data_IF_970574376066
#
_entry.id   IF_970574376066
#
_cell.length_a   1.000
_cell.length_b   1.000
_cell.length_c   1.000
_cell.angle_alpha   90.00
_cell.angle_beta   90.00
_cell.angle_gamma   90.00
#
_symmetry.space_group_name_H-M   'P 1'
#
loop_
_entity.id
_entity.type
_entity.pdbx_description
1 polymer ?
#
# COMPACT_ATOMS: atom_id res chain seq x y z
N UNK A 1 -4.92 5.90 11.63
CA UNK A 1 -3.79 6.22 10.87
C UNK A 1 -4.09 7.70 9.96
N UNK A 2 -3.43 8.67 10.21
CA UNK A 2 -3.90 9.59 9.34
C UNK A 2 -2.76 9.40 8.36
N UNK A 3 -3.48 10.04 7.26
CA UNK A 3 -2.47 9.96 5.31
C UNK A 3 -1.51 11.82 6.14
N UNK A 4 -0.40 11.02 5.47
CA UNK A 4 0.89 12.29 6.05
C UNK A 4 1.65 12.07 4.94
N UNK A 5 1.24 13.20 4.18
CA UNK A 5 1.55 14.22 2.31
C UNK A 5 2.27 15.25 2.38
N UNK A 6 3.49 14.85 1.61
CA UNK A 6 4.48 15.87 1.97
C UNK A 6 4.54 16.41 0.16
N UNK A 7 5.29 17.70 -0.11
CA UNK A 7 5.90 17.43 -1.69
C UNK A 7 7.01 17.15 -1.70
N UNK A 8 7.91 16.20 -0.81
CA UNK A 8 9.08 15.62 -0.89
C UNK A 8 9.46 14.80 -2.30
N UNK A 9 7.96 13.65 -2.35
CA UNK A 9 8.14 12.84 -3.26
C UNK A 9 7.06 13.05 -4.37
N UNK A 10 6.38 11.84 -5.04
CA UNK A 10 5.46 11.92 -5.75
C UNK A 10 4.16 11.42 -4.92
N UNK A 11 3.11 12.25 -4.84
CA UNK A 11 2.09 11.74 -4.04
C UNK A 11 1.73 10.60 -4.32
N UNK A 12 1.85 9.66 -5.50
CA UNK A 12 1.43 8.65 -5.55
C UNK A 12 1.70 7.65 -4.98
N UNK A 13 3.74 8.06 -4.62
CA UNK A 13 4.68 6.66 -3.54
C UNK A 13 4.21 7.01 -2.63
N UNK A 14 3.54 8.13 -1.61
CA UNK A 14 3.70 8.38 -1.04
C UNK A 14 2.26 7.51 -0.28
N UNK A 15 1.50 7.36 -1.04
CA UNK A 15 0.32 6.92 -0.72
C UNK A 15 0.26 5.16 -1.00
N UNK A 16 0.98 4.94 -1.90
CA UNK A 16 1.85 3.46 -2.05
C UNK A 16 1.97 2.86 -1.02
N UNK A 17 2.78 3.67 -0.05
CA UNK A 17 3.80 3.09 1.00
C UNK A 17 2.61 3.26 1.93
N UNK A 18 2.13 4.18 2.15
CA UNK A 18 0.65 4.40 3.45
C UNK A 18 0.03 2.85 3.42
N UNK A 19 -0.17 2.43 1.84
CA UNK A 19 -1.68 1.40 1.70
C UNK A 19 -0.79 0.54 2.49
N UNK A 20 0.61 0.39 1.68
CA UNK A 20 1.00 -1.03 2.37
C UNK A 20 1.67 -0.77 3.38
N UNK A 21 1.64 -0.02 3.99
CA UNK A 21 1.73 -0.09 6.03
C UNK A 21 0.34 -0.74 6.45
N UNK A 22 -0.52 -0.15 5.81
CA UNK A 22 -1.59 -0.21 6.62
C UNK A 22 -2.14 -1.86 6.32
N UNK A 23 -1.73 -2.88 5.29
CA UNK A 23 -2.39 -4.05 4.52
C UNK A 23 -1.40 -4.72 5.89
N UNK A 24 0.11 -4.35 5.44
CA UNK A 24 0.85 -5.08 6.73
C UNK A 24 0.95 -5.08 8.14
N UNK A 25 0.16 -4.11 8.58
CA UNK A 25 -0.06 -3.69 10.02
C UNK A 25 -1.10 -4.05 10.55
N UNK A 26 -2.38 -4.90 9.20
CA UNK A 26 -3.53 -5.74 9.49
C UNK A 26 -4.55 -4.60 9.83
N UNK A 27 -4.54 -3.31 9.70
CA UNK A 27 -5.43 -2.25 9.51
C UNK A 27 -6.40 -2.63 7.91
N UNK A 28 -5.90 -3.22 7.17
CA UNK A 28 -6.73 -4.00 6.30
C UNK A 28 -6.62 -5.85 6.16
N UNK A 29 -7.52 -6.25 6.97
CA UNK A 29 -7.23 -8.00 7.49
C UNK A 29 -6.86 -8.25 5.78
N UNK A 30 -5.96 -9.54 6.00
CA UNK A 30 -5.90 -10.85 4.54
C UNK A 30 -7.51 -11.22 4.24
N UNK A 31 -7.65 -10.70 3.15
CA UNK A 31 -8.94 -11.44 2.35
C UNK A 31 -10.12 -10.14 2.54
N UNK A 32 -9.71 -9.24 3.19
CA UNK A 32 -10.99 -8.05 3.33
C UNK A 32 -10.98 -7.07 2.28
N UNK A 33 -12.19 -6.49 2.10
CA UNK A 33 -12.30 -5.46 0.95
C UNK A 33 -11.79 -4.51 0.95
N UNK A 34 -10.90 -3.70 0.54
CA UNK A 34 -10.64 -2.40 0.32
C UNK A 34 -11.79 -1.28 -0.18
N UNK A 35 -11.77 0.14 0.65
CA UNK A 35 -12.39 0.93 0.08
C UNK A 35 -12.35 1.23 -1.70
N UNK A 36 -13.06 2.17 -2.30
CA UNK A 36 -12.93 2.31 -3.37
C UNK A 36 -11.98 3.40 -3.72
N UNK A 37 -11.79 3.54 -4.86
CA UNK A 37 -10.68 4.53 -5.33
C UNK A 37 -10.95 5.94 -5.02
N UNK A 38 -12.23 6.64 -5.21
CA UNK A 38 -12.81 7.12 -4.54
C UNK A 38 -12.83 7.54 -3.05
N UNK A 39 -13.26 6.72 -2.25
CA UNK A 39 -13.49 6.83 -0.74
C UNK A 39 -11.86 6.85 -0.44
N UNK A 40 -10.95 6.03 -1.22
CA UNK A 40 -9.59 6.35 -0.37
C UNK A 40 -8.78 8.20 -1.09
N UNK A 41 -9.26 8.07 -1.97
CA UNK A 41 -8.90 9.57 -2.74
C UNK A 41 -9.20 10.65 -1.82
N UNK A 42 -10.54 10.46 -1.58
CA UNK A 42 -11.59 11.74 -0.73
C UNK A 42 -10.83 11.72 0.86
N UNK A 43 -10.69 10.04 1.33
CA UNK A 43 -10.10 10.17 2.44
C UNK A 43 -8.26 10.72 3.05
N UNK A 44 -7.66 10.75 1.47
CA UNK A 44 -6.37 11.49 1.53
C UNK A 44 -6.40 13.08 1.14
N UNK A 45 -7.62 13.56 0.02
CA UNK A 45 -7.52 14.66 0.01
C UNK A 45 -6.61 14.55 -1.62
N UNK A 46 -6.63 13.85 -2.39
CA UNK A 46 -6.04 13.63 -3.21
C UNK A 46 -6.65 13.07 -4.52
N UNK A 47 -6.30 13.46 -5.74
CA UNK A 47 -7.35 13.14 -6.81
C UNK A 47 -7.33 11.80 -7.06
N UNK A 48 -8.56 11.28 -7.78
CA UNK A 48 -8.49 9.75 -7.75
C UNK A 48 -7.70 9.29 -8.78
N UNK A 49 -7.25 10.00 -10.20
CA UNK A 49 -5.81 9.50 -10.74
C UNK A 49 -4.69 9.15 -9.95
N UNK A 50 -4.32 9.86 -8.92
CA UNK A 50 -3.53 9.69 -8.09
C UNK A 50 -3.55 8.09 -7.17
N UNK A 51 -4.50 8.60 -7.00
CA UNK A 51 -4.89 7.37 -5.65
C UNK A 51 -5.01 5.84 -6.79
N UNK A 52 -5.58 6.13 -8.04
CA UNK A 52 -5.98 4.75 -8.81
C UNK A 52 -3.80 4.39 -9.37
N UNK A 53 -3.22 5.02 -9.36
CA UNK A 53 -1.86 4.79 -9.63
C UNK A 53 -1.09 4.27 -8.64
N UNK A 54 -1.22 4.97 -7.28
CA UNK A 54 -0.79 4.08 -6.14
C UNK A 54 -1.33 2.44 -5.87
N UNK A 55 -3.03 2.53 -5.97
CA UNK A 55 -3.49 1.20 -6.05
C UNK A 55 -2.91 0.02 -7.02
N UNK A 56 -2.84 0.57 -8.39
CA UNK A 56 -2.58 -0.52 -9.25
C UNK A 56 -0.78 -0.92 -9.15
N UNK A 57 0.00 -0.46 -8.15
CA UNK A 57 1.66 -0.53 -7.85
C UNK A 57 0.76 -1.90 -6.73
N UNK A 58 0.32 -1.82 -5.70
CA UNK A 58 -0.20 -2.42 -5.16
C UNK A 58 -0.82 -4.10 -5.83
N UNK A 59 -1.71 -3.51 -6.39
CA UNK A 59 -2.16 -4.77 -7.81
C UNK A 59 -0.26 -5.58 -8.17
N UNK A 60 0.35 -4.77 -8.72
CA UNK A 60 1.36 -5.65 -9.41
C UNK A 60 2.00 -6.14 -8.80
N UNK A 61 2.33 -5.95 -7.40
CA UNK A 61 2.61 -6.55 -6.05
C UNK A 61 2.18 -7.57 -5.42
N UNK A 62 1.06 -7.26 -6.05
CA UNK A 62 -0.13 -8.84 -5.00
C UNK A 62 -0.30 -8.84 -4.05
N UNK A 63 -0.40 -7.42 -3.20
CA UNK A 63 -0.70 -6.93 -2.23
C UNK A 63 -2.36 -6.72 -2.11
N UNK A 64 -2.74 -6.51 -3.65
CA UNK A 64 -4.21 -6.11 -3.60
C UNK A 64 -4.88 -6.82 -4.64
N UNK A 65 -6.19 -7.52 -4.16
CA UNK A 65 -6.36 -8.01 -5.66
C UNK A 65 -7.64 -7.71 -6.41
N UNK A 66 -7.75 -6.95 -7.66
CA UNK A 66 -8.88 -6.03 -8.06
C UNK A 66 -9.59 -7.17 -8.53
N UNK A 67 -11.01 -7.19 -8.49
CA UNK A 67 -12.34 -8.09 -8.75
C UNK A 67 -13.06 -7.16 -9.57
N UNK A 68 -14.13 -7.57 -10.24
CA UNK A 68 -14.90 -6.79 -11.39
C UNK A 68 -16.07 -6.78 -10.19
N UNK A 69 -16.40 -7.63 -9.56
CA UNK A 69 -17.70 -7.76 -8.92
C UNK A 69 -17.78 -7.20 -7.19
N UNK A 70 -16.63 -7.69 -6.85
CA UNK A 70 -16.48 -6.86 -5.08
C UNK A 70 -15.23 -5.60 -4.91
N UNK A 71 -14.77 -5.56 -6.01
CA UNK A 71 -13.65 -4.41 -5.64
C UNK A 71 -12.69 -5.24 -5.76
N UNK A 72 -11.63 -4.71 -4.91
CA UNK A 72 -10.14 -4.80 -4.41
C UNK A 72 -10.30 -5.07 -2.96
N UNK A 73 -9.71 -6.58 -3.21
CA UNK A 73 -9.25 -6.98 -1.76
C UNK A 73 -7.92 -7.26 -1.14
N UNK A 74 -7.79 -7.16 0.05
CA UNK A 74 -6.47 -7.64 0.21
C UNK A 74 -5.94 -9.17 -0.17
N UNK A 75 -4.55 -9.67 -0.18
CA UNK A 75 -3.97 -10.58 -0.37
C UNK A 75 -4.31 -11.35 0.71
N UNK A 76 -4.59 -13.32 0.20
CA UNK A 76 -4.20 -14.10 1.49
C UNK A 76 -3.34 -14.71 1.22
N UNK A 77 -2.49 -14.30 0.66
CA UNK A 77 -1.36 -15.30 0.38
C UNK A 77 0.16 -14.65 1.23
N UNK A 78 -0.37 -15.62 2.40
CA UNK A 78 1.04 -14.66 3.25
C UNK A 78 2.71 -14.90 3.46
N UNK A 79 2.50 -15.63 2.11
CA UNK A 79 3.95 -15.42 0.91
C UNK A 79 4.15 -14.41 0.69
N UNK A 80 3.49 -13.83 0.08
CA UNK A 80 3.26 -12.10 -0.36
C UNK A 80 3.18 -11.27 0.89
N UNK A 81 3.05 -11.39 1.68
CA UNK A 81 2.98 -10.42 2.68
C UNK A 81 3.95 -10.55 3.73
N UNK A 82 4.54 -11.91 3.79
CA UNK A 82 5.62 -11.96 4.35
C UNK A 82 6.80 -11.68 4.01
N UNK A 83 6.45 -11.66 2.38
CA UNK A 83 8.23 -11.47 1.55
C UNK A 83 8.13 -10.19 1.47
N UNK A 84 6.99 -9.08 1.96
CA UNK A 84 7.04 -7.36 1.70
C UNK A 84 7.40 -7.46 3.03
N UNK A 85 7.22 -7.55 4.17
CA UNK A 85 7.59 -7.48 5.39
C UNK A 85 9.13 -7.86 5.86
N UNK A 86 9.82 -8.41 5.21
CA UNK A 86 11.19 -9.50 4.93
C UNK A 86 11.98 -7.75 3.72
N UNK A 87 11.27 -7.62 2.99
CA UNK A 87 11.92 -6.55 1.97
C UNK A 87 11.95 -5.35 2.79
N UNK A 88 11.18 -5.15 3.54
CA UNK A 88 10.82 -3.46 4.28
C UNK A 88 11.75 -3.45 5.57
N UNK A 89 12.12 -5.14 5.93
CA UNK A 89 12.88 -4.91 7.09
C UNK A 89 14.26 -5.52 6.28
N UNK A 90 14.74 -5.31 5.40
CA UNK A 90 15.92 -6.07 5.21
C UNK A 90 16.64 -4.46 4.31
N UNK A 91 15.46 -3.81 3.96
CA UNK A 91 16.08 -2.14 3.57
C UNK A 91 16.52 -1.54 4.97
N UNK A 92 15.97 -1.25 5.85
CA UNK A 92 16.08 -0.86 6.97
C UNK A 92 17.25 -1.29 7.40
N UNK A 93 17.65 -2.91 7.29
CA UNK A 93 19.18 -3.40 7.67
C UNK A 93 20.48 -3.07 7.37
N UNK A 94 19.62 -3.00 5.73
CA UNK A 94 20.79 -2.66 4.63
C UNK A 94 21.44 -1.07 4.52
N UNK A 95 20.34 -0.19 4.66
CA UNK A 95 20.59 1.11 5.12
C UNK A 95 21.55 1.54 6.45
N UNK A 96 21.40 0.78 7.61
CA UNK A 96 22.12 0.32 8.41
C UNK A 96 23.64 0.22 8.16
N UNK A 97 23.76 -0.78 7.55
CA UNK A 97 24.94 -1.09 7.22
C UNK A 97 25.83 -0.60 6.32
N UNK A 98 24.96 0.03 5.38
CA UNK A 98 25.50 1.29 4.36
C UNK A 98 26.59 1.77 5.35
N UNK A 99 25.76 2.59 6.48
CA UNK A 99 26.32 3.82 7.33
C UNK A 99 27.48 3.51 7.80
N UNK A 100 27.92 2.19 8.20
CA UNK A 100 28.88 2.61 8.69
C UNK A 100 30.23 1.47 7.97
#
# INVERSE_FOLDING_TARGET
MEWKLDDSRPIWMQLEEQLTRRILSGWYKPGEKLPTVRDLAAEAGVNPNTMQRALAVLDGEGLSIPNRTIGRTVTEDEGVLEAMRSRLAGNIIDQFFEAT
#
